data_IF_314723728574
#
_entry.id   IF_314723728574
#
_cell.length_a   1.000
_cell.length_b   1.000
_cell.length_c   1.000
_cell.angle_alpha   90.00
_cell.angle_beta   90.00
_cell.angle_gamma   90.00
#
_symmetry.space_group_name_H-M   'P 1'
#
loop_
_entity.id
_entity.type
_entity.pdbx_description
1 polymer ?
#
# COMPACT_ATOMS: atom_id res chain seq x y z
N UNK A 1 -3.75 24.16 4.90
CA UNK A 1 -2.77 22.57 4.51
C UNK A 1 -4.15 22.01 3.95
N UNK A 2 -3.57 21.36 2.84
CA UNK A 2 -4.59 20.22 1.72
C UNK A 2 -4.69 19.25 2.30
N UNK A 3 -5.83 18.77 1.72
CA UNK A 3 -6.39 17.80 3.11
C UNK A 3 -6.09 16.57 1.76
N UNK A 4 -5.48 15.44 2.88
CA UNK A 4 -4.90 14.10 2.17
C UNK A 4 -5.81 13.64 1.23
N UNK A 5 -5.23 12.74 0.44
CA UNK A 5 -5.93 12.05 -0.25
C UNK A 5 -6.03 10.66 -0.71
N UNK A 6 -7.44 9.76 -0.68
CA UNK A 6 -7.19 8.53 0.03
C UNK A 6 -7.80 7.80 -1.12
N UNK A 7 -7.06 7.19 -1.92
CA UNK A 7 -7.22 6.33 -3.25
C UNK A 7 -7.96 4.78 -2.90
N UNK A 8 -9.41 4.27 -3.57
CA UNK A 8 -9.10 2.86 -3.64
C UNK A 8 -8.84 2.62 -4.89
N UNK A 9 -8.29 1.27 -4.85
CA UNK A 9 -7.42 0.34 -6.01
C UNK A 9 -8.28 -1.13 -6.01
N UNK A 10 -8.11 -1.67 -6.69
CA UNK A 10 -8.73 -3.13 -6.92
C UNK A 10 -9.29 -3.56 -8.30
N UNK A 11 -9.11 -4.85 -8.37
CA UNK A 11 -9.80 -5.20 -10.07
C UNK A 11 -11.15 -5.02 -9.75
N UNK A 12 -12.21 -5.18 -11.02
CA UNK A 12 -13.70 -4.69 -11.28
C UNK A 12 -13.95 -6.07 -10.39
N UNK A 13 -15.60 -5.34 -9.48
CA UNK A 13 -16.42 -6.22 -9.00
C UNK A 13 -16.10 -6.37 -7.56
N UNK A 14 -14.81 -6.03 -6.59
CA UNK A 14 -14.49 -5.86 -5.61
C UNK A 14 -15.18 -5.53 -4.30
N UNK A 15 -15.63 -4.83 -4.85
CA UNK A 15 -16.76 -3.43 -3.97
C UNK A 15 -16.30 -2.07 -3.81
N UNK A 16 -14.76 -1.44 -4.55
CA UNK A 16 -15.02 -0.53 -4.48
C UNK A 16 -16.02 1.15 -4.27
N UNK A 17 -16.88 0.75 -4.92
CA UNK A 17 -17.82 2.18 -5.29
C UNK A 17 -18.82 2.01 -4.63
N UNK A 18 -18.70 0.88 -3.72
CA UNK A 18 -19.37 0.34 -2.87
C UNK A 18 -19.26 1.07 -1.20
N UNK A 19 -17.89 0.53 -1.16
CA UNK A 19 -17.18 1.61 0.03
C UNK A 19 -16.49 2.93 -0.36
N UNK A 20 -16.48 3.65 -1.43
CA UNK A 20 -16.96 4.76 -1.50
C UNK A 20 -17.88 5.62 -1.51
N UNK A 21 -19.07 5.09 -1.99
CA UNK A 21 -20.53 5.39 -1.29
C UNK A 21 -20.52 5.22 0.11
N UNK A 22 -19.79 4.75 0.96
CA UNK A 22 -19.91 4.58 2.15
C UNK A 22 -19.28 5.21 2.73
N UNK A 23 -17.92 5.53 2.63
CA UNK A 23 -17.11 6.32 3.05
C UNK A 23 -17.66 8.00 3.08
N UNK A 24 -17.84 8.11 1.49
CA UNK A 24 -18.42 9.77 1.63
C UNK A 24 -19.59 9.98 2.32
N UNK A 25 -20.55 8.98 2.45
CA UNK A 25 -21.86 8.90 3.17
C UNK A 25 -22.86 9.44 2.44
N UNK A 26 -24.17 10.08 2.84
CA UNK A 26 -25.07 10.58 2.24
C UNK A 26 -24.98 12.05 1.97
N UNK A 27 -24.26 12.58 2.49
CA UNK A 27 -23.57 14.12 2.16
C UNK A 27 -23.48 14.08 0.31
N UNK A 28 -23.94 14.50 -0.55
CA UNK A 28 -23.85 15.01 -1.52
C UNK A 28 -22.51 15.46 -2.11
N UNK A 29 -21.86 14.97 -3.23
CA UNK A 29 -20.69 15.68 -3.47
C UNK A 29 -21.03 17.24 -3.39
N UNK A 30 -20.63 17.74 -3.26
CA UNK A 30 -20.65 19.40 -4.14
C UNK A 30 -19.87 19.52 -4.90
N UNK A 31 -19.85 18.77 -6.39
CA UNK A 31 -19.28 19.09 -7.37
C UNK A 31 -18.66 20.70 -7.82
N UNK A 32 -17.65 21.13 -7.47
CA UNK A 32 -17.78 22.40 -8.09
C UNK A 32 -17.14 22.14 -9.04
N UNK A 33 -18.01 22.28 -10.22
CA UNK A 33 -18.26 22.48 -11.61
C UNK A 33 -16.85 23.45 -11.88
N UNK A 34 -15.98 22.90 -11.66
CA UNK A 34 -14.35 23.66 -13.13
C UNK A 34 -14.10 22.73 -14.46
N UNK A 35 -14.86 23.97 -15.40
CA UNK A 35 -15.27 23.38 -16.68
C UNK A 35 -14.37 22.63 -17.53
N UNK A 36 -13.73 21.67 -17.86
CA UNK A 36 -13.04 21.10 -18.97
C UNK A 36 -12.41 20.17 -18.95
N UNK A 37 -12.67 19.12 -17.77
CA UNK A 37 -11.50 17.48 -17.23
C UNK A 37 -12.58 16.85 -16.90
N UNK A 38 -12.79 15.44 -17.65
CA UNK A 38 -13.62 14.46 -17.15
C UNK A 38 -13.08 13.36 -15.52
N UNK A 39 -12.13 14.04 -15.03
CA UNK A 39 -11.51 13.80 -13.89
C UNK A 39 -13.25 14.24 -13.04
N UNK A 40 -13.71 15.19 -12.63
CA UNK A 40 -14.79 15.21 -11.62
C UNK A 40 -15.70 14.40 -11.29
N UNK A 41 -15.72 13.26 -11.86
CA UNK A 41 -16.79 12.64 -11.22
C UNK A 41 -16.09 11.15 -10.14
N UNK A 42 -14.94 11.46 -9.62
CA UNK A 42 -13.77 10.54 -9.13
C UNK A 42 -13.62 11.16 -7.76
N UNK A 43 -13.79 12.50 -7.74
CA UNK A 43 -13.25 12.71 -6.47
C UNK A 43 -14.16 13.18 -5.66
N UNK A 44 -14.29 12.87 -4.24
CA UNK A 44 -15.44 12.76 -3.00
C UNK A 44 -14.58 13.59 -1.57
N UNK A 45 -15.57 14.38 -1.19
CA UNK A 45 -14.99 14.37 0.46
C UNK A 45 -15.52 13.79 1.32
N UNK A 46 -14.31 12.67 2.30
CA UNK A 46 -14.96 11.80 3.16
C UNK A 46 -14.26 12.46 4.21
N UNK A 47 -14.62 12.36 5.75
CA UNK A 47 -14.50 12.59 7.12
C UNK A 47 -14.61 11.30 8.05
N UNK A 48 -13.88 10.73 8.77
CA UNK A 48 -13.30 9.91 9.40
C UNK A 48 -13.14 10.71 10.72
N UNK A 49 -13.72 10.51 12.05
CA UNK A 49 -13.53 10.72 13.68
C UNK A 49 -12.94 12.68 13.14
N UNK A 50 -12.42 13.22 13.38
CA UNK A 50 -12.08 14.40 13.59
C UNK A 50 -11.27 14.86 11.98
N UNK A 51 -10.75 13.79 11.29
CA UNK A 51 -10.08 13.82 10.09
C UNK A 51 -10.96 14.35 8.77
N UNK A 52 -10.82 14.97 8.04
CA UNK A 52 -11.29 14.98 6.35
C UNK A 52 -10.14 14.97 5.37
N UNK A 53 -10.79 14.08 4.31
CA UNK A 53 -10.04 14.08 3.33
C UNK A 53 -10.63 13.78 1.96
N UNK A 54 -9.43 13.84 0.89
CA UNK A 54 -10.59 13.81 -0.74
C UNK A 54 -10.23 12.33 -0.53
N UNK A 55 -11.12 11.28 -0.83
CA UNK A 55 -11.01 9.97 -1.33
C UNK A 55 -11.67 9.66 -3.01
N UNK A 56 -10.57 9.14 -3.92
CA UNK A 56 -10.56 8.70 -5.32
C UNK A 56 -11.28 7.21 -5.43
N UNK A 57 -12.62 6.80 -5.96
CA UNK A 57 -13.15 5.35 -6.66
C UNK A 57 -12.16 5.41 -8.06
N UNK A 58 -10.94 4.94 -8.10
CA UNK A 58 -9.87 4.46 -9.15
C UNK A 58 -10.95 3.63 -10.60
N UNK A 59 -12.15 2.84 -9.94
CA UNK A 59 -12.97 2.28 -10.59
C UNK A 59 -13.72 2.77 -11.31
N UNK A 60 -14.20 4.32 -10.86
CA UNK A 60 -15.06 5.28 -12.18
C UNK A 60 -14.40 5.67 -12.92
N UNK A 61 -12.75 5.58 -13.28
CA UNK A 61 -11.37 5.97 -14.26
C UNK A 61 -12.13 5.03 -15.23
N UNK A 62 -12.55 5.44 -16.24
CA UNK A 62 -13.01 4.76 -17.78
C UNK A 62 -11.69 5.06 -18.68
N UNK A 63 -10.96 3.67 -18.93
CA UNK A 63 -9.80 4.39 -19.98
C UNK A 63 -10.04 3.62 -21.53
N UNK A 64 -11.07 3.91 -22.15
CA UNK A 64 -11.45 3.41 -23.32
C UNK A 64 -11.76 2.00 -23.93
N UNK A 65 -11.41 1.24 -25.03
CA UNK A 65 -11.62 0.16 -24.91
C UNK A 65 -10.15 -1.01 -24.46
N UNK A 66 -9.78 -0.57 -23.98
CA UNK A 66 -8.34 -1.18 -23.25
C UNK A 66 -8.55 -2.36 -22.63
N UNK A 67 -7.48 -3.24 -22.80
CA UNK A 67 -7.74 -4.66 -22.20
C UNK A 67 -7.74 -4.63 -20.43
N UNK A 68 -8.53 -5.83 -19.75
CA UNK A 68 -8.70 -5.32 -18.40
C UNK A 68 -7.80 -5.42 -18.02
N UNK A 69 -6.83 -6.08 -17.63
CA UNK A 69 -5.35 -5.97 -16.98
C UNK A 69 -4.72 -4.64 -17.49
N UNK A 70 -4.70 -3.45 -18.84
CA UNK A 70 -4.57 -2.37 -18.80
C UNK A 70 -5.31 -1.43 -17.99
N UNK A 71 -6.55 -1.79 -17.85
CA UNK A 71 -7.13 -0.60 -16.92
C UNK A 71 -6.92 -0.57 -15.38
N UNK A 72 -6.73 -1.57 -15.38
CA UNK A 72 -6.28 -2.09 -13.20
C UNK A 72 -5.23 -1.56 -13.30
N UNK A 73 -3.92 -2.13 -13.85
CA UNK A 73 -2.60 -1.22 -13.96
C UNK A 73 -3.22 0.63 -14.36
N UNK A 74 -3.28 1.00 -15.26
CA UNK A 74 -3.78 2.72 -15.10
C UNK A 74 -4.69 3.11 -14.05
N UNK A 75 -5.49 2.09 -13.48
CA UNK A 75 -5.77 2.74 -11.97
C UNK A 75 -5.27 2.85 -11.05
N UNK A 76 -4.58 2.03 -10.73
CA UNK A 76 -3.23 1.62 -10.13
C UNK A 76 -1.94 2.75 -9.53
N UNK A 77 -1.49 3.23 -11.30
CA UNK A 77 -0.95 3.76 -11.60
C UNK A 77 -0.97 5.71 -11.22
N UNK A 78 -2.57 5.75 -11.30
CA UNK A 78 -3.35 6.74 -11.01
C UNK A 78 -3.56 6.98 -9.58
N UNK A 79 -3.41 5.82 -8.51
CA UNK A 79 -3.37 6.18 -7.38
C UNK A 79 -2.38 6.40 -6.70
N UNK A 80 -1.34 5.16 -7.62
CA UNK A 80 0.25 6.13 -7.01
C UNK A 80 0.39 7.09 -6.86
N UNK A 81 0.37 8.10 -8.15
CA UNK A 81 0.71 9.17 -8.29
C UNK A 81 -0.22 10.33 -7.94
N UNK A 82 -1.43 10.30 -7.36
CA UNK A 82 -2.39 10.73 -6.80
C UNK A 82 -2.29 11.27 -5.30
N UNK A 83 -2.39 9.72 -4.74
CA UNK A 83 -2.70 9.64 -3.28
C UNK A 83 -1.72 9.36 -2.34
N UNK A 84 -2.40 10.25 -0.87
CA UNK A 84 -0.93 9.73 -0.03
C UNK A 84 -1.44 9.02 0.80
N UNK A 85 -2.34 8.13 1.08
CA UNK A 85 -2.63 6.91 1.46
C UNK A 85 -3.49 5.89 0.27
N UNK A 86 -3.37 4.27 0.17
CA UNK A 86 -4.12 3.99 -0.71
C UNK A 86 -4.60 2.62 -0.01
N UNK A 87 -6.07 2.65 -0.33
CA UNK A 87 -6.90 1.50 0.20
C UNK A 87 -7.03 0.35 -0.85
N UNK A 88 -6.30 -0.43 -0.57
CA UNK A 88 -6.51 -1.71 -1.83
C UNK A 88 -7.15 -2.76 -1.52
N UNK A 89 -8.23 -2.68 -2.32
CA UNK A 89 -9.38 -3.99 -2.12
C UNK A 89 -9.19 -5.26 -2.60
N UNK A 90 -9.30 -5.85 -2.01
CA UNK A 90 -9.38 -7.77 -2.67
C UNK A 90 -10.52 -8.17 -2.46
N UNK A 91 -11.05 -9.33 -2.56
CA UNK A 91 -12.01 -10.15 -2.69
C UNK A 91 -11.99 -11.35 -1.89
N UNK A 92 -12.46 -11.74 -0.59
CA UNK A 92 -12.55 -13.14 0.06
C UNK A 92 -12.81 -14.27 -0.85
N UNK A 93 -13.86 -14.15 -1.18
CA UNK A 93 -14.48 -14.97 -2.23
C UNK A 93 -13.99 -15.70 -3.44
N UNK A 94 -13.26 -15.05 -4.14
CA UNK A 94 -12.28 -15.22 -5.08
C UNK A 94 -10.67 -15.87 -4.61
N UNK A 95 -10.48 -15.32 -3.40
CA UNK A 95 -9.17 -15.73 -3.23
C UNK A 95 -8.44 -14.53 -3.77
N UNK A 96 -7.25 -15.36 -3.33
CA UNK A 96 -5.60 -14.71 -4.04
C UNK A 96 -5.75 -14.69 -6.00
N UNK A 97 -5.22 -13.39 -6.82
CA UNK A 97 -5.68 -13.77 -7.82
C UNK A 97 -4.23 -12.92 -8.57
N UNK A 98 -4.12 -13.89 -9.45
CA UNK A 98 -2.85 -12.77 -10.24
C UNK A 98 -2.97 -11.53 -10.74
N UNK A 99 -4.04 -10.63 -10.63
CA UNK A 99 -4.33 -9.63 -10.82
C UNK A 99 -4.32 -8.66 -9.67
N UNK A 100 -4.14 -9.66 -8.67
CA UNK A 100 -4.12 -9.02 -6.68
C UNK A 100 -2.68 -8.71 -6.63
N UNK A 101 -1.92 -9.99 -7.34
CA UNK A 101 -0.59 -10.14 -6.94
C UNK A 101 0.40 -8.91 -7.81
N UNK A 102 -0.27 -9.03 -8.96
CA UNK A 102 0.43 -7.54 -10.03
C UNK A 102 -0.01 -6.56 -9.49
N UNK A 103 -1.02 -5.75 -8.98
CA UNK A 103 -1.54 -4.64 -7.83
C UNK A 103 -0.94 -4.22 -7.11
N UNK A 104 -0.55 -5.92 -6.04
CA UNK A 104 0.44 -5.04 -4.78
C UNK A 104 2.38 -5.30 -5.38
N UNK A 105 2.11 -5.52 -6.35
CA UNK A 105 3.08 -5.07 -6.79
C UNK A 105 3.93 -4.01 -6.97
N UNK A 106 3.00 -3.10 -7.90
CA UNK A 106 3.04 -2.15 -8.73
C UNK A 106 2.83 -1.35 -6.86
N UNK A 107 1.88 -1.43 -6.10
CA UNK A 107 1.55 -0.39 -4.87
C UNK A 107 3.06 -0.86 -4.05
N UNK A 108 3.56 -2.00 -3.70
CA UNK A 108 4.93 -2.09 -2.96
C UNK A 108 6.06 -1.14 -3.58
N UNK A 109 6.26 -1.28 -4.75
CA UNK A 109 7.46 -0.61 -5.39
C UNK A 109 7.29 0.88 -5.23
N UNK A 110 5.98 1.48 -5.12
CA UNK A 110 5.32 3.03 -4.95
C UNK A 110 6.12 3.40 -3.60
N UNK A 111 6.41 2.46 -2.40
CA UNK A 111 6.44 2.85 -1.53
C UNK A 111 5.17 4.05 -0.72
N UNK A 112 4.09 3.96 -1.14
CA UNK A 112 3.32 4.81 -0.42
C UNK A 112 2.59 4.04 0.54
N UNK A 113 2.03 4.36 1.68
CA UNK A 113 1.04 3.56 2.38
C UNK A 113 -0.09 2.85 1.75
N UNK A 114 -0.16 1.96 2.25
CA UNK A 114 -1.00 1.10 1.45
C UNK A 114 -1.85 -0.09 3.02
N UNK A 115 -3.13 0.36 2.75
CA UNK A 115 -3.94 -0.30 3.38
C UNK A 115 -4.93 -1.47 2.88
N UNK A 116 -4.38 -2.56 3.30
CA UNK A 116 -5.33 -3.68 2.27
C UNK A 116 -6.44 -4.21 3.24
N UNK A 117 -7.76 -4.46 2.60
CA UNK A 117 -9.24 -4.80 3.01
C UNK A 117 -9.73 -5.37 2.09
N UNK A 118 -9.75 -6.81 2.56
CA UNK A 118 -10.26 -7.77 2.23
C UNK A 118 -11.69 -7.58 2.31
N UNK A 119 -12.63 -7.57 1.17
CA UNK A 119 -14.21 -7.60 1.34
C UNK A 119 -14.69 -8.58 1.12
N UNK A 120 -16.50 -8.60 1.35
CA UNK A 120 -17.45 -9.51 0.91
C UNK A 120 -16.70 -10.72 1.96
N UNK A 121 -16.46 -10.37 3.45
CA UNK A 121 -16.22 -10.98 5.00
C UNK A 121 -17.77 -11.17 5.32
N UNK A 122 -18.69 -11.90 5.01
CA UNK A 122 -19.99 -11.36 5.36
C UNK A 122 -20.43 -11.87 6.50
N UNK A 123 -19.54 -13.54 6.84
CA UNK A 123 -19.76 -14.04 8.28
C UNK A 123 -18.21 -14.30 8.90
N UNK A 124 -18.32 -15.05 10.37
CA UNK A 124 -17.43 -15.03 10.58
C UNK A 124 -16.43 -16.21 10.18
N UNK A 125 -16.89 -17.19 9.29
CA UNK A 125 -16.50 -18.61 9.10
C UNK A 125 -15.46 -17.73 8.18
N UNK A 126 -15.78 -16.57 7.08
CA UNK A 126 -14.94 -16.55 6.17
C UNK A 126 -13.26 -15.63 6.74
N UNK A 127 -13.58 -15.40 7.74
CA UNK A 127 -12.21 -14.53 8.65
C UNK A 127 -11.26 -15.46 8.49
N UNK A 128 -11.41 -16.68 8.04
CA UNK A 128 -10.43 -17.54 7.98
C UNK A 128 -9.61 -17.61 6.86
N UNK A 129 -10.44 -17.19 5.93
CA UNK A 129 -10.08 -17.10 4.24
C UNK A 129 -9.27 -15.62 3.95
N UNK A 130 -9.23 -15.11 4.62
CA UNK A 130 -8.49 -13.27 4.57
C UNK A 130 -7.02 -13.88 4.75
N UNK A 131 -6.58 -15.24 5.62
CA UNK A 131 -5.09 -15.38 6.06
C UNK A 131 -3.87 -15.25 4.48
N UNK A 132 -4.75 -15.77 3.49
CA UNK A 132 -3.77 -16.18 2.36
C UNK A 132 -3.34 -14.76 1.50
N UNK A 133 -4.07 -13.49 2.21
CA UNK A 133 -3.92 -11.88 1.49
C UNK A 133 -2.94 -11.45 2.32
N UNK A 134 -2.08 -11.80 3.38
CA UNK A 134 -1.02 -11.73 4.17
C UNK A 134 0.16 -11.69 3.01
N UNK A 135 -0.18 -12.78 2.04
CA UNK A 135 1.42 -12.77 1.32
C UNK A 135 1.38 -11.77 0.15
N UNK A 136 0.74 -10.54 0.35
CA UNK A 136 0.76 -9.21 -0.42
C UNK A 136 1.59 -8.63 0.20
N UNK A 137 2.17 -8.90 1.15
CA UNK A 137 3.10 -8.13 1.86
C UNK A 137 2.64 -6.74 2.36
N UNK A 138 1.12 -6.13 2.78
CA UNK A 138 1.18 -5.44 3.44
C UNK A 138 0.13 -4.97 4.79
N UNK A 139 0.86 -6.11 5.25
CA UNK A 139 0.80 -6.29 7.06
C UNK A 139 -0.63 -6.97 7.43
N UNK A 140 -1.42 -6.68 8.19
CA UNK A 140 -2.74 -7.14 8.51
C UNK A 140 -3.95 -6.78 7.77
N UNK A 141 -4.29 -7.48 7.14
CA UNK A 141 -5.79 -7.24 6.18
C UNK A 141 -6.80 -7.06 7.45
N UNK A 142 -7.48 -5.75 6.53
CA UNK A 142 -8.50 -5.77 7.28
C UNK A 142 -10.19 -6.40 6.58
N UNK A 143 -10.74 -7.40 7.55
CA UNK A 143 -11.66 -8.05 6.81
C UNK A 143 -12.94 -6.90 6.82
N UNK A 144 -13.61 -6.68 6.26
CA UNK A 144 -15.06 -5.70 5.86
C UNK A 144 -15.64 -6.33 4.70
N UNK A 145 -17.22 -5.93 5.53
CA UNK A 145 -18.37 -6.16 4.16
C UNK A 145 -19.05 -5.08 3.72
N UNK A 146 -18.68 -4.76 2.50
CA UNK A 146 -19.64 -3.40 2.22
C UNK A 146 -20.68 -3.42 2.20
N UNK A 147 -21.27 -4.10 1.91
CA UNK A 147 -22.75 -4.59 1.92
C UNK A 147 -23.29 -3.97 3.12
N UNK A 148 -22.91 -4.96 4.50
CA UNK A 148 -22.94 -4.80 5.64
C UNK A 148 -22.64 -3.24 6.54
N UNK A 149 -21.91 -3.03 6.01
CA UNK A 149 -21.15 -2.14 6.99
C UNK A 149 -20.28 -2.35 7.53
N UNK A 150 -19.91 -3.58 7.81
CA UNK A 150 -19.05 -4.39 8.72
C UNK A 150 -17.88 -4.29 8.28
N UNK A 151 -16.99 -4.11 10.03
CA UNK A 151 -15.42 -3.86 9.65
C UNK A 151 -14.57 -2.35 8.66
N UNK A 152 -15.55 -1.20 8.62
CA UNK A 152 -15.18 0.05 7.98
C UNK A 152 -14.68 0.56 9.26
N UNK A 153 -15.04 0.80 10.29
CA UNK A 153 -14.35 1.80 11.38
C UNK A 153 -12.86 1.40 11.20
N UNK A 154 -12.36 0.05 11.56
CA UNK A 154 -11.27 -0.28 11.65
C UNK A 154 -10.34 -0.05 10.06
N UNK A 155 -10.71 -0.22 9.79
CA UNK A 155 -10.34 0.24 8.06
C UNK A 155 -10.03 1.55 7.75
N UNK A 156 -11.17 2.55 8.62
CA UNK A 156 -10.98 3.68 8.33
C UNK A 156 -9.96 4.65 9.40
N UNK A 157 -9.92 3.81 10.56
CA UNK A 157 -8.72 4.28 11.56
C UNK A 157 -7.30 3.84 11.61
N UNK A 158 -7.30 2.84 10.60
CA UNK A 158 -5.55 2.37 9.79
C UNK A 158 -5.71 3.43 8.60
N UNK A 159 -6.24 3.98 8.27
CA UNK A 159 -6.33 5.10 6.93
C UNK A 159 -5.47 6.32 7.01
N UNK A 160 -6.46 6.70 8.70
CA UNK A 160 -6.41 7.64 8.94
C UNK A 160 -5.03 8.05 9.61
N UNK A 161 -4.66 7.00 10.41
CA UNK A 161 -3.32 6.64 11.02
C UNK A 161 -1.98 6.96 10.12
N UNK A 162 -2.13 6.67 8.66
CA UNK A 162 -1.22 7.09 7.49
C UNK A 162 -1.33 8.61 7.59
N UNK A 163 -2.44 9.30 7.91
CA UNK A 163 -2.39 10.49 7.17
C UNK A 163 -0.86 11.43 7.79
N UNK A 164 -0.84 11.31 9.19
CA UNK A 164 0.15 11.55 10.00
C UNK A 164 1.73 10.90 10.09
N UNK A 165 1.73 10.24 8.96
CA UNK A 165 2.97 9.26 9.09
C UNK A 165 3.59 10.31 7.70
N UNK A 166 3.94 11.60 7.60
CA UNK A 166 5.39 12.39 7.14
C UNK A 166 6.12 10.41 7.33
N UNK A 167 6.36 10.52 6.37
CA UNK A 167 7.52 9.27 6.00
C UNK A 167 8.76 9.58 6.89
N UNK A 168 8.91 9.63 8.42
CA UNK A 168 10.13 9.38 8.93
C UNK A 168 10.32 8.14 8.33
N UNK A 169 11.36 9.15 7.52
CA UNK A 169 12.38 7.86 6.67
C UNK A 169 12.94 7.89 8.25
N UNK A 170 13.51 6.83 8.36
CA UNK A 170 14.28 6.38 9.64
C UNK A 170 15.90 6.92 9.52
N UNK A 171 16.12 7.17 8.15
CA UNK A 171 17.68 7.18 7.92
C UNK A 171 17.69 8.53 7.36
N UNK A 172 18.83 9.27 7.70
CA UNK A 172 19.20 10.48 7.38
C UNK A 172 19.22 10.69 5.62
N UNK A 173 18.93 11.89 5.52
CA UNK A 173 18.76 12.18 3.83
C UNK A 173 20.13 11.96 2.97
N UNK A 174 21.65 11.55 3.56
CA UNK A 174 22.61 11.32 3.13
C UNK A 174 22.92 9.72 3.41
N UNK A 175 22.28 9.21 3.98
CA UNK A 175 22.22 7.20 3.78
C UNK A 175 21.98 6.84 2.81
N UNK A 176 22.90 6.28 1.99
CA UNK A 176 22.38 5.38 0.73
C UNK A 176 21.62 3.73 1.11
N UNK A 177 20.70 3.82 0.33
CA UNK A 177 20.30 2.59 0.41
C UNK A 177 20.45 1.64 -0.58
N UNK A 178 20.92 0.87 -0.26
CA UNK A 178 21.06 -0.64 -1.25
C UNK A 178 20.23 -1.84 -1.06
N UNK A 179 19.93 -2.37 -2.79
CA UNK A 179 19.05 -2.96 -2.41
C UNK A 179 19.88 -4.50 -3.38
N UNK A 180 19.68 -5.73 -2.99
CA UNK A 180 20.34 -6.60 -3.21
C UNK A 180 19.23 -7.82 -4.19
N UNK A 181 19.26 -7.62 -5.42
CA UNK A 181 17.82 -8.12 -6.26
C UNK A 181 18.45 -9.43 -6.99
N UNK A 182 18.13 -10.52 -6.91
CA UNK A 182 18.39 -11.77 -8.00
C UNK A 182 17.82 -12.74 -8.00
N UNK A 183 18.16 -13.83 -8.69
CA UNK A 183 17.46 -15.50 -8.27
C UNK A 183 17.90 -15.80 -7.02
N UNK A 184 16.94 -17.03 -6.34
CA UNK A 184 17.16 -17.65 -5.19
C UNK A 184 18.84 -18.10 -5.61
N UNK A 185 19.61 -18.10 -4.65
CA UNK A 185 20.93 -19.49 -5.24
C UNK A 185 22.12 -18.48 -5.75
N UNK A 186 22.00 -17.31 -6.15
CA UNK A 186 23.06 -17.18 -7.16
C UNK A 186 24.09 -15.97 -6.06
N UNK A 187 23.91 -16.63 -4.84
CA UNK A 187 25.03 -15.50 -3.87
C UNK A 187 24.91 -14.57 -3.55
N UNK A 188 23.62 -13.93 -3.30
CA UNK A 188 23.37 -12.49 -2.63
C UNK A 188 23.67 -12.64 -1.09
N UNK A 189 23.25 -13.62 -0.56
CA UNK A 189 23.79 -13.87 0.97
C UNK A 189 25.07 -13.57 0.86
N UNK A 190 26.06 -14.23 -0.05
CA UNK A 190 27.82 -14.20 0.02
C UNK A 190 28.13 -12.96 -0.40
N UNK A 191 27.57 -12.18 -0.90
CA UNK A 191 27.57 -10.81 -1.42
C UNK A 191 27.56 -9.52 -0.18
N UNK A 192 26.35 -9.98 0.40
CA UNK A 192 26.13 -9.24 1.57
C UNK A 192 27.10 -9.33 2.45
N UNK A 193 27.48 -10.68 3.01
CA UNK A 193 28.70 -10.98 4.36
C UNK A 193 29.86 -10.91 3.93
N UNK A 194 30.44 -10.58 2.40
CA UNK A 194 31.67 -10.09 2.11
C UNK A 194 32.00 -8.35 2.49
N UNK A 195 30.44 -8.19 2.15
CA UNK A 195 30.61 -6.46 2.31
C UNK A 195 30.52 -6.10 3.51
N UNK A 196 29.59 -6.56 4.52
CA UNK A 196 29.67 -6.62 5.88
C UNK A 196 31.01 -7.06 6.78
N UNK A 197 31.62 -8.10 5.81
CA UNK A 197 33.26 -8.60 6.70
C UNK A 197 34.39 -7.98 6.21
N UNK A 198 33.90 -6.60 5.45
CA UNK A 198 35.67 -5.79 5.36
C UNK A 198 35.95 -5.18 6.24
N UNK A 199 37.06 -5.03 6.49
CA UNK A 199 37.44 -4.40 7.86
C UNK A 199 37.44 -2.97 7.88
N UNK A 200 36.54 -1.99 6.67
CA UNK A 200 36.63 -0.37 7.11
C UNK A 200 35.13 -0.51 7.12
N UNK A 201 34.19 -1.51 7.32
CA UNK A 201 32.52 -1.73 7.70
C UNK A 201 32.12 -1.64 8.97
N UNK A 202 31.38 -0.89 9.63
CA UNK A 202 31.44 -0.86 10.88
C UNK A 202 29.35 -1.12 11.10
N UNK A 203 28.94 -1.91 11.08
CA UNK A 203 27.80 -2.28 11.21
C UNK A 203 27.08 -1.66 12.65
N UNK A 204 26.07 -1.00 12.76
CA UNK A 204 24.90 -0.40 13.50
C UNK A 204 24.08 -1.86 13.92
N UNK A 205 24.27 -2.00 15.35
CA UNK A 205 23.15 -3.02 15.96
C UNK A 205 22.10 -2.54 16.52
N UNK A 206 21.13 -1.37 15.90
CA UNK A 206 20.21 -1.07 15.70
C UNK A 206 19.11 -1.79 15.32
N UNK A 207 18.66 -2.26 15.72
CA UNK A 207 17.48 -3.08 14.96
C UNK A 207 16.82 -1.84 14.95
N UNK A 208 15.75 -1.46 13.49
CA UNK A 208 14.95 -0.49 13.42
C UNK A 208 13.92 -1.29 13.61
N UNK A 209 12.60 -0.32 14.68
CA UNK A 209 11.64 -0.67 15.09
C UNK A 209 10.08 -0.93 13.90
N UNK A 210 10.74 -1.39 13.30
CA UNK A 210 9.74 -1.78 12.03
C UNK A 210 9.50 -3.28 11.49
N UNK A 211 8.25 -3.65 11.83
CA UNK A 211 7.49 -4.92 11.78
C UNK A 211 8.06 -6.01 10.94
N UNK A 212 8.58 -5.31 9.59
CA UNK A 212 8.35 -6.63 8.07
C UNK A 212 10.00 -6.49 7.20
N UNK A 213 10.99 -5.40 7.59
CA UNK A 213 12.16 -5.47 7.05
C UNK A 213 13.48 -5.37 7.68
N UNK A 214 13.91 -6.55 7.85
CA UNK A 214 15.03 -6.29 8.33
C UNK A 214 16.79 -5.84 7.73
N UNK A 215 16.03 -4.35 8.00
CA UNK A 215 17.55 -3.41 7.30
C UNK A 215 18.84 -3.66 8.38
N UNK A 216 19.66 -4.13 7.06
CA UNK A 216 21.02 -4.02 7.93
C UNK A 216 21.60 -2.51 7.57
N UNK A 217 22.12 -1.60 8.72
CA UNK A 217 22.89 -0.38 8.29
C UNK A 217 24.56 -0.55 9.31
N UNK A 218 25.19 -0.12 8.38
CA UNK A 218 26.39 0.03 8.01
C UNK A 218 26.78 1.20 8.00
N UNK A 219 28.40 1.40 8.55
CA UNK A 219 28.84 2.80 7.69
C UNK A 219 30.58 2.24 6.84
N UNK A 220 30.39 2.76 6.01
CA UNK A 220 31.94 2.72 5.00
C UNK A 220 32.58 3.80 4.89
N UNK A 221 33.71 4.01 5.42
CA UNK A 221 34.58 5.35 4.87
C UNK A 221 33.88 6.61 5.47
N UNK A 222 33.23 6.63 6.34
CA UNK A 222 32.52 8.02 6.98
C UNK A 222 31.32 8.15 6.41
N UNK A 223 30.39 6.70 5.27
CA UNK A 223 29.48 7.33 4.69
C UNK A 223 28.59 6.68 5.28
N UNK A 224 27.37 6.46 5.57
CA UNK A 224 26.18 5.51 6.11
C UNK A 224 25.62 4.81 4.94
N UNK A 225 25.28 3.48 5.10
CA UNK A 225 24.36 2.81 4.06
C UNK A 225 23.54 2.31 4.78
N UNK A 226 22.39 1.54 4.41
CA UNK A 226 21.26 0.51 4.58
C UNK A 226 21.20 -0.48 3.84
N UNK A 227 20.98 -2.00 4.22
CA UNK A 227 20.92 -2.88 3.19
C UNK A 227 19.61 -3.41 3.38
N UNK A 228 18.44 -2.88 2.62
CA UNK A 228 16.95 -2.84 3.05
C UNK A 228 16.54 -4.49 2.02
N UNK A 229 15.91 -5.13 2.72
CA UNK A 229 15.32 -6.18 2.66
C UNK A 229 16.12 -7.78 2.56
N UNK A 230 16.43 -7.71 4.17
CA UNK A 230 17.64 -8.67 4.09
C UNK A 230 17.02 -9.86 5.02
N UNK A 231 15.04 -9.93 4.91
CA UNK A 231 15.07 -11.29 5.04
C UNK A 231 14.83 -12.33 3.92
N UNK A 232 15.71 -13.09 4.75
CA UNK A 232 15.66 -14.42 4.44
C UNK A 232 17.06 -14.47 3.36
N UNK A 233 18.11 -13.30 3.71
CA UNK A 233 19.28 -13.67 3.88
C UNK A 233 19.70 -13.92 4.94
N UNK A 234 21.02 -15.30 5.07
CA UNK A 234 21.73 -15.64 6.06
C UNK A 234 22.78 -14.75 5.84
N UNK A 235 22.65 -13.94 7.34
CA UNK A 235 23.92 -13.03 7.76
C UNK A 235 24.24 -13.87 8.64
N UNK A 236 25.83 -14.09 8.40
CA UNK A 236 26.27 -14.80 9.53
C UNK A 236 27.76 -14.10 9.73
#
# INVERSE_FOLDING_TARGET
MTKPIVAIVGKPNVGKSTIFNRVVGERVSIVEDTPGVTRDRIYSSGEWLTHEFNIIDTGGIEIGDAPFQTQIRAQAEIAIEEADVIIFMVNVREGLTQSDEMVAQMLYKSKKPVVLAVNKVDNLEMRNDIYDFYSLGFGDPYPISGSHGLGLGDLLDAVVENFNKESEDPYDEDTIRLSIIGRPNVGKSSLVNAILGEERVIVSNVAGTTRDAIDTEYSYDGQDYVLIDTAGMKIG
#
